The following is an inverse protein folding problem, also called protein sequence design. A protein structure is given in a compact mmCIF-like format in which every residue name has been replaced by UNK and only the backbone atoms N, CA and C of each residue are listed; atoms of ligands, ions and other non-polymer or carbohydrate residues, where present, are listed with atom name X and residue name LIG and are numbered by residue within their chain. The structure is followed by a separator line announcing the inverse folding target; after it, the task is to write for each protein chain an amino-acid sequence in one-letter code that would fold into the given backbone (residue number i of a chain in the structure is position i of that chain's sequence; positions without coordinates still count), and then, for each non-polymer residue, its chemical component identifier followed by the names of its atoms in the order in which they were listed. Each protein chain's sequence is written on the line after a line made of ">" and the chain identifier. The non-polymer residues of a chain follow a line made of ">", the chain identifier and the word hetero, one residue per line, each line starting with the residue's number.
data_IF_637782951929
#
_entry.id   IF_637782951929
#
_cell.length_a   1.000
_cell.length_b   1.000
_cell.length_c   1.000
_cell.angle_alpha   90.00
_cell.angle_beta   90.00
_cell.angle_gamma   90.00
#
_symmetry.space_group_name_H-M   'P 1'
#
loop_
_entity.id
_entity.type
_entity.pdbx_description
1 polymer ?
#
# COMPACT_ATOMS: atom_id res chain seq x y z
N UNK A 1 12.42 -6.98 -12.35
CA UNK A 1 10.86 -6.37 -11.33
C UNK A 1 9.86 -6.45 -12.30
N UNK A 2 8.51 -6.61 -11.71
CA UNK A 2 7.70 -5.95 -12.85
C UNK A 2 7.49 -4.61 -12.97
N UNK A 3 8.08 -3.41 -12.19
CA UNK A 3 7.98 -2.03 -12.74
C UNK A 3 9.18 -1.65 -13.84
N UNK A 4 10.16 -2.75 -13.96
CA UNK A 4 11.10 -2.41 -14.85
C UNK A 4 10.49 -3.52 -16.02
N UNK A 5 9.94 -4.26 -16.02
CA UNK A 5 9.16 -4.62 -16.99
C UNK A 5 8.19 -4.14 -17.81
N UNK A 6 7.48 -2.89 -16.97
CA UNK A 6 6.05 -1.95 -17.60
C UNK A 6 7.07 -0.86 -17.79
N UNK A 7 7.93 -0.40 -17.64
CA UNK A 7 9.07 0.48 -17.62
C UNK A 7 9.40 0.58 -19.62
N UNK A 8 10.01 -0.74 -19.41
CA UNK A 8 10.54 -1.42 -21.21
C UNK A 8 9.44 -1.34 -21.64
N UNK A 9 8.27 -1.26 -21.41
CA UNK A 9 7.01 -1.11 -22.19
C UNK A 9 6.53 -0.47 -22.03
N UNK A 10 6.57 0.97 -21.80
CA UNK A 10 6.34 2.40 -21.34
C UNK A 10 5.14 2.61 -22.51
N UNK A 11 6.40 2.38 -24.00
CA UNK A 11 5.48 3.56 -25.15
C UNK A 11 4.07 2.49 -25.60
N UNK A 12 3.70 1.38 -24.95
CA UNK A 12 2.62 0.64 -25.11
C UNK A 12 2.06 0.78 -24.12
N UNK A 13 2.15 1.22 -22.69
CA UNK A 13 1.72 2.05 -21.63
C UNK A 13 0.66 2.78 -21.56
N UNK A 14 1.85 4.09 -22.74
CA UNK A 14 0.81 5.28 -22.55
C UNK A 14 -0.22 5.57 -23.00
N UNK A 15 -0.66 4.78 -24.40
CA UNK A 15 -1.98 5.52 -24.84
C UNK A 15 -3.05 4.26 -23.94
N UNK A 16 -2.63 3.85 -23.16
CA UNK A 16 -4.05 3.00 -21.99
C UNK A 16 -4.18 4.34 -20.78
N UNK A 17 -3.27 4.59 -20.74
CA UNK A 17 -3.19 6.00 -19.61
C UNK A 17 -4.38 7.30 -19.95
N UNK A 18 -5.69 6.58 -20.24
CA UNK A 18 -6.04 7.75 -20.80
C UNK A 18 -7.25 8.58 -19.99
N UNK A 19 -7.06 8.28 -18.40
CA UNK A 19 -7.89 8.56 -17.33
C UNK A 19 -7.39 9.82 -16.58
N UNK A 20 -7.85 11.04 -16.45
CA UNK A 20 -7.01 11.41 -15.80
C UNK A 20 -6.82 11.67 -14.19
N UNK A 21 -5.84 11.54 -13.33
CA UNK A 21 -5.86 11.16 -11.99
C UNK A 21 -5.41 12.18 -11.22
N UNK A 22 -6.60 13.42 -10.34
CA UNK A 22 -5.85 14.64 -10.10
C UNK A 22 -5.89 14.24 -8.85
N UNK A 23 -4.50 13.99 -8.59
CA UNK A 23 -4.13 13.37 -7.05
C UNK A 23 -2.60 13.85 -6.48
N UNK A 24 -2.43 14.56 -5.60
CA UNK A 24 -1.05 14.72 -4.95
C UNK A 24 -0.62 13.46 -4.00
N UNK A 25 0.53 12.68 -4.62
CA UNK A 25 0.71 11.18 -3.78
C UNK A 25 2.57 11.39 -3.48
N UNK A 26 2.29 10.84 -2.68
CA UNK A 26 4.28 10.28 -2.36
C UNK A 26 4.51 9.08 -2.37
N UNK A 27 5.60 8.47 -2.95
CA UNK A 27 6.45 7.05 -3.13
C UNK A 27 7.01 6.57 -1.85
N UNK A 28 6.68 5.80 -1.12
CA UNK A 28 7.65 5.13 0.19
C UNK A 28 8.32 4.51 -0.54
N UNK A 29 9.53 4.62 -0.40
CA UNK A 29 10.83 4.13 -1.31
C UNK A 29 11.77 3.72 0.28
N UNK A 30 12.49 2.54 -0.69
CA UNK A 30 14.02 2.23 0.03
C UNK A 30 15.08 2.49 -0.39
N UNK A 31 15.87 2.63 0.48
CA UNK A 31 17.05 3.07 0.24
C UNK A 31 18.13 2.18 -1.08
N UNK A 32 18.05 0.82 -0.63
CA UNK A 32 18.56 -0.08 -1.61
C UNK A 32 17.70 -0.22 -2.47
N UNK A 33 16.60 -0.01 -3.18
CA UNK A 33 15.54 0.00 -4.46
C UNK A 33 15.80 0.49 -5.53
N UNK A 34 17.53 0.65 -5.55
CA UNK A 34 17.99 1.21 -7.15
C UNK A 34 17.31 0.67 -8.36
N UNK A 35 17.01 1.12 -9.29
CA UNK A 35 16.06 1.18 -10.22
C UNK A 35 14.32 0.84 -10.30
N UNK A 36 14.24 0.10 -9.52
CA UNK A 36 12.82 -0.22 -9.11
C UNK A 36 12.08 0.86 -8.70
N UNK A 37 12.59 2.22 -7.89
CA UNK A 37 12.13 2.90 -7.51
C UNK A 37 12.15 4.32 -8.98
N UNK A 38 13.28 4.04 -8.91
CA UNK A 38 13.11 4.98 -10.87
C UNK A 38 12.02 4.56 -11.87
N UNK A 39 11.68 3.32 -11.85
CA UNK A 39 10.64 2.79 -12.81
C UNK A 39 9.76 3.41 -12.06
N UNK A 40 9.23 3.51 -11.07
CA UNK A 40 7.97 3.28 -10.27
C UNK A 40 7.78 4.78 -10.20
N UNK A 41 8.51 5.77 -10.23
CA UNK A 41 8.55 6.58 -11.15
C UNK A 41 8.04 7.32 -11.90
N UNK A 42 8.86 7.04 -12.91
CA UNK A 42 8.73 6.81 -14.25
C UNK A 42 7.37 6.55 -14.84
N UNK A 43 7.04 5.30 -14.07
CA UNK A 43 5.52 4.59 -14.32
C UNK A 43 4.32 5.61 -13.78
N UNK A 44 4.73 6.48 -12.62
CA UNK A 44 3.48 7.64 -12.19
C UNK A 44 4.04 8.96 -13.08
N UNK A 45 4.72 9.54 -12.96
CA UNK A 45 4.96 10.47 -13.95
C UNK A 45 4.01 10.77 -15.26
N UNK A 46 3.73 9.09 -15.99
CA UNK A 46 3.41 8.76 -17.04
C UNK A 46 1.28 9.13 -16.94
N UNK A 47 1.56 8.62 -15.73
CA UNK A 47 0.12 9.19 -14.96
C UNK A 47 -0.58 10.58 -15.64
N UNK A 48 -2.12 11.00 -16.03
CA UNK A 48 -2.09 12.13 -16.51
C UNK A 48 -2.84 12.93 -15.40
N UNK A 49 -2.08 14.11 -14.52
CA UNK A 49 -2.87 15.01 -13.72
C UNK A 49 -2.43 14.74 -12.75
N UNK A 50 -1.53 13.46 -12.54
CA UNK A 50 -0.80 12.98 -10.84
C UNK A 50 0.01 13.87 -10.68
N UNK A 51 0.16 14.64 -9.17
CA UNK A 51 1.04 14.92 -8.70
C UNK A 51 2.35 14.07 -8.00
N UNK A 52 3.41 13.67 -8.26
CA UNK A 52 4.09 13.12 -7.58
C UNK A 52 5.37 14.09 -6.84
N UNK A 53 5.16 13.97 -5.32
CA UNK A 53 5.81 15.09 -4.79
C UNK A 53 6.93 13.95 -4.18
N UNK A 54 8.37 14.27 -3.53
CA UNK A 54 9.51 13.34 -2.75
C UNK A 54 8.82 13.41 -1.29
N UNK A 55 8.61 12.32 -0.72
CA UNK A 55 8.39 12.34 0.33
C UNK A 55 9.33 12.73 1.59
N UNK A 56 10.77 12.92 1.12
CA UNK A 56 11.88 13.42 1.85
C UNK A 56 12.31 12.11 2.87
N UNK A 57 11.45 11.20 2.72
CA UNK A 57 11.98 10.16 3.82
C UNK A 57 12.17 8.48 3.01
N UNK A 58 13.40 7.73 3.29
CA UNK A 58 13.47 6.81 2.94
C UNK A 58 13.57 5.89 3.85
N UNK A 59 13.00 4.61 3.78
CA UNK A 59 13.55 3.70 4.26
C UNK A 59 14.91 2.96 4.31
N UNK A 60 15.30 2.14 5.43
CA UNK A 60 16.60 1.54 5.49
C UNK A 60 16.54 0.51 4.26
N UNK A 61 17.36 -0.39 3.93
CA UNK A 61 17.07 -2.06 3.09
C UNK A 61 16.35 -2.08 2.02
N UNK A 62 16.08 -3.01 1.40
CA UNK A 62 15.52 -3.22 0.31
C UNK A 62 13.83 -3.42 0.12
N UNK A 63 13.34 -3.73 1.26
CA UNK A 63 12.19 -4.05 1.59
C UNK A 63 11.65 -4.44 3.05
N UNK A 64 10.62 -3.84 3.48
CA UNK A 64 9.84 -3.91 5.08
C UNK A 64 10.76 -5.08 5.72
N UNK A 65 10.83 -6.22 4.89
CA UNK A 65 11.57 -7.66 5.62
C UNK A 65 13.00 -7.77 5.88
N UNK A 66 13.25 -6.72 5.21
CA UNK A 66 15.02 -6.75 5.24
C UNK A 66 15.18 -5.81 6.99
N UNK A 67 14.16 -5.27 7.33
CA UNK A 67 13.86 -4.56 8.81
C UNK A 67 13.52 -5.83 10.46
N UNK A 68 13.05 -6.77 9.74
CA UNK A 68 12.03 -7.54 10.22
C UNK A 68 13.21 -7.94 11.90
N UNK A 69 14.62 -7.99 11.87
CA UNK A 69 15.15 -8.57 13.07
C UNK A 69 15.56 -6.72 14.21
N UNK A 70 15.32 -6.14 13.50
CA UNK A 70 15.86 -4.50 13.88
C UNK A 70 13.50 -3.85 14.55
N UNK A 71 12.71 -4.20 14.81
CA UNK A 71 11.24 -4.41 15.49
C UNK A 71 11.18 -2.50 15.56
N UNK A 72 12.07 -2.22 16.80
CA UNK A 72 12.01 -0.97 17.04
C UNK A 72 12.41 -0.06 15.77
N UNK A 73 13.32 0.07 15.03
CA UNK A 73 13.69 0.84 14.02
C UNK A 73 13.13 0.65 12.96
N UNK A 74 12.10 -0.98 12.49
CA UNK A 74 10.93 -0.74 11.58
C UNK A 74 9.85 0.31 12.26
N UNK A 75 9.52 0.31 13.40
CA UNK A 75 8.18 1.02 14.00
C UNK A 75 8.70 2.57 13.59
N UNK A 76 9.69 2.93 14.39
CA UNK A 76 10.22 4.15 13.99
C UNK A 76 10.11 4.79 12.10
N UNK A 77 10.83 3.77 11.19
CA UNK A 77 10.93 3.87 9.78
C UNK A 77 9.67 4.45 9.02
N UNK A 78 8.57 3.32 9.78
CA UNK A 78 6.51 3.40 9.38
C UNK A 78 6.26 4.32 10.23
N UNK A 79 6.38 5.00 11.42
CA UNK A 79 6.18 6.34 11.65
C UNK A 79 6.62 7.53 10.96
N UNK A 80 7.88 7.63 10.92
CA UNK A 80 8.49 8.54 10.14
C UNK A 80 7.93 8.96 8.84
N UNK A 81 7.54 7.33 7.86
CA UNK A 81 7.06 7.41 6.48
C UNK A 81 5.83 8.57 6.48
N UNK A 82 4.55 7.74 7.54
CA UNK A 82 3.49 8.43 8.06
C UNK A 82 3.47 10.13 8.12
N UNK A 83 4.56 10.33 8.86
CA UNK A 83 4.07 11.62 9.60
C UNK A 83 5.14 12.81 8.21
N UNK A 84 5.96 12.09 7.06
CA UNK A 84 5.96 12.78 6.43
C UNK A 84 5.21 13.03 5.42
N UNK A 85 4.20 11.72 5.27
CA UNK A 85 3.04 11.96 4.09
C UNK A 85 2.10 12.87 4.79
N UNK A 86 1.83 12.74 6.21
CA UNK A 86 0.72 13.93 6.55
C UNK A 86 1.48 15.15 6.10
N UNK A 87 2.85 15.58 6.33
CA UNK A 87 3.46 16.97 6.34
C UNK A 87 3.27 17.42 4.89
N UNK A 88 3.68 16.31 4.24
CA UNK A 88 3.01 17.13 2.47
C UNK A 88 1.68 17.17 2.19
N UNK A 89 0.49 16.80 3.05
CA UNK A 89 -0.88 16.62 2.51
C UNK A 89 -0.91 15.96 1.51
N UNK A 90 -0.74 15.04 1.11
CA UNK A 90 -1.13 14.11 0.25
C UNK A 90 -2.04 13.66 0.03
N UNK A 91 -2.66 13.41 -0.93
CA UNK A 91 -3.93 12.14 -1.01
C UNK A 91 -3.92 11.17 -0.87
N UNK A 92 -2.40 10.67 -1.60
CA UNK A 92 -2.12 8.80 -1.43
C UNK A 92 -0.64 8.97 -0.96
N UNK A 93 -0.83 7.92 0.18
CA UNK A 93 0.40 7.34 0.10
C UNK A 93 0.76 6.08 -0.52
N UNK A 94 1.97 5.85 -1.58
CA UNK A 94 2.08 5.07 -2.69
C UNK A 94 3.60 3.80 -2.32
N UNK A 95 2.55 3.08 -2.19
CA UNK A 95 3.74 1.66 -2.00
C UNK A 95 4.10 0.94 -3.55
N UNK A 96 5.06 0.43 -3.29
CA UNK A 96 5.66 -0.61 -4.15
C UNK A 96 5.37 -2.14 -4.18
N UNK A 97 5.30 -2.16 -2.89
CA UNK A 97 5.52 -3.31 -2.69
C UNK A 97 4.31 -4.55 -1.79
N UNK A 98 3.72 -5.23 -1.90
CA UNK A 98 3.04 -5.95 -0.95
C UNK A 98 2.70 -5.78 0.50
N UNK A 99 4.18 -5.76 1.13
CA UNK A 99 4.30 -5.93 2.41
C UNK A 99 4.12 -4.47 2.79
N UNK A 100 4.44 -3.56 2.09
CA UNK A 100 3.67 -1.98 2.34
C UNK A 100 3.04 -1.75 2.37
N UNK A 101 1.93 -2.10 1.26
CA UNK A 101 0.66 -2.38 1.19
C UNK A 101 -0.17 -2.98 2.48
N UNK A 102 0.46 -3.99 2.91
CA UNK A 102 -0.45 -4.60 3.98
C UNK A 102 -0.37 -3.87 5.74
N UNK A 103 0.85 -3.13 5.63
CA UNK A 103 1.07 -2.36 6.80
C UNK A 103 0.78 -0.89 6.31
N UNK A 104 1.04 -0.66 5.44
CA UNK A 104 0.20 1.05 5.50
C UNK A 104 -1.13 0.83 5.32
N UNK A 105 -1.82 -0.24 4.74
CA UNK A 105 -3.36 0.11 4.45
C UNK A 105 -4.18 -0.02 5.85
N UNK A 106 -3.98 -0.03 6.96
CA UNK A 106 -3.98 -0.22 8.44
C UNK A 106 -4.67 1.16 9.03
N UNK A 107 -3.55 2.12 8.19
CA UNK A 107 -3.12 3.45 9.31
C UNK A 107 -4.36 4.44 8.21
N UNK A 108 -5.15 3.72 7.25
CA UNK A 108 -5.93 4.74 6.43
C UNK A 108 -6.49 5.34 7.22
N UNK A 109 -7.27 4.60 8.47
CA UNK A 109 -8.42 5.30 9.20
C UNK A 109 -7.73 6.21 10.14
N UNK A 110 -6.42 6.09 10.42
CA UNK A 110 -6.74 7.18 11.50
C UNK A 110 -5.41 8.65 10.99
N UNK A 111 -5.26 8.61 9.93
CA UNK A 111 -4.46 9.08 8.83
C UNK A 111 -5.35 10.06 7.93
N UNK A 112 -5.21 10.85 7.40
CA UNK A 112 -5.97 12.24 6.73
C UNK A 112 -5.62 11.95 4.85
N UNK A 113 -4.50 10.62 4.70
CA UNK A 113 -4.59 10.46 3.31
C UNK A 113 -4.64 8.87 3.23
N UNK A 114 -5.01 8.55 1.67
CA UNK A 114 -5.38 7.30 1.46
C UNK A 114 -4.04 6.10 1.89
N UNK A 115 -3.71 5.14 1.11
CA UNK A 115 -2.82 4.25 1.05
C UNK A 115 -2.99 3.54 -0.08
N UNK A 116 -2.27 3.20 -1.29
CA UNK A 116 -2.75 2.62 -2.36
C UNK A 116 -1.64 1.59 -2.91
N UNK A 117 -0.60 0.56 -3.60
CA UNK A 117 -0.54 0.16 -4.71
C UNK A 117 -0.32 1.69 -5.92
N UNK A 118 1.01 1.61 -6.85
CA UNK A 118 1.66 1.69 -7.69
C UNK A 118 0.30 1.84 -8.89
N UNK A 119 0.25 0.16 -9.04
CA UNK A 119 -0.78 -0.57 -9.97
C UNK A 119 -1.78 0.11 -9.92
N UNK A 120 -2.81 0.04 -8.86
CA UNK A 120 -3.80 1.00 -8.59
C UNK A 120 -4.34 2.18 -9.27
N UNK A 121 -3.40 2.93 -8.93
CA UNK A 121 -2.85 4.40 -9.66
C UNK A 121 -2.54 3.97 -11.62
N UNK A 122 -1.62 3.29 -11.56
CA UNK A 122 -2.23 2.99 -12.86
C UNK A 122 -3.16 2.08 -13.77
N UNK A 123 -4.30 0.95 -12.80
CA UNK A 123 -5.35 1.48 -13.05
C UNK A 123 -6.38 1.75 -13.46
N UNK A 124 -6.32 2.90 -12.54
CA UNK A 124 -7.54 4.04 -12.53
C UNK A 124 -7.09 4.63 -13.72
N UNK A 125 -5.57 5.18 -14.28
CA UNK A 125 -5.73 5.73 -15.24
C UNK A 125 -6.10 5.14 -16.81
N UNK A 126 -6.08 3.53 -16.23
CA UNK A 126 -6.34 2.76 -17.37
C UNK A 126 -8.16 2.63 -17.25
N UNK A 127 -8.92 2.81 -16.23
CA UNK A 127 -10.44 2.96 -16.46
C UNK A 127 -10.52 1.35 -15.28
N UNK A 128 -9.38 0.86 -14.96
CA UNK A 128 -9.81 -0.20 -14.95
C UNK A 128 -10.20 -0.17 -12.84
N UNK A 129 -11.34 0.21 -12.48
CA UNK A 129 -11.60 -0.19 -11.15
C UNK A 129 -12.01 -1.49 -10.46
N UNK A 130 -10.93 -1.74 -9.71
CA UNK A 130 -10.79 -3.12 -8.91
C UNK A 130 -11.06 -2.51 -7.78
N UNK A 131 -11.74 -3.19 -7.24
CA UNK A 131 -11.86 -3.02 -5.05
C UNK A 131 -10.48 -3.65 -4.70
N UNK A 132 -9.88 -2.50 -3.70
CA UNK A 132 -8.72 -3.55 -2.52
C UNK A 132 -9.19 -4.03 -1.55
N UNK A 133 -9.55 -5.15 -1.80
CA UNK A 133 -10.64 -6.07 -0.88
C UNK A 133 -9.65 -6.17 0.37
N UNK A 134 -8.32 -6.66 -0.13
CA UNK A 134 -7.75 -6.91 1.03
C UNK A 134 -7.32 -5.41 1.83
N UNK A 135 -7.33 -3.99 1.77
CA UNK A 135 -7.43 -2.93 2.68
C UNK A 135 -9.20 -2.75 3.18
N UNK A 136 -10.09 -3.17 2.29
CA UNK A 136 -11.41 -3.29 2.22
C UNK A 136 -11.86 -4.71 3.91
N UNK A 137 -11.35 -5.21 3.83
CA UNK A 137 -11.03 -6.16 5.13
C UNK A 137 -10.08 -5.48 6.14
N UNK A 138 -9.25 -5.07 5.76
CA UNK A 138 -8.47 -5.11 6.47
C UNK A 138 -8.72 -3.60 8.02
N UNK A 139 -9.49 -2.62 6.97
CA UNK A 139 -10.06 -1.53 7.48
C UNK A 139 -11.84 -2.05 8.48
N UNK A 140 -11.84 -3.24 8.24
CA UNK A 140 -13.01 -3.27 8.67
C UNK A 140 -12.53 -3.86 10.11
N UNK A 141 -11.36 -3.92 10.33
CA UNK A 141 -10.89 -4.62 12.15
C UNK A 141 -11.25 -5.85 13.02
N UNK A 142 -12.69 -6.53 12.01
CA UNK A 142 -13.35 -7.42 12.48
C UNK A 142 -13.39 -8.41 11.80
N UNK A 143 -12.75 -9.78 12.77
CA UNK A 143 -12.81 -11.01 12.35
C UNK A 143 -14.18 -11.51 11.75
N UNK A 144 -15.38 -11.46 12.59
CA UNK A 144 -16.80 -11.69 12.17
C UNK A 144 -17.30 -11.26 10.97
N UNK A 145 -16.89 -9.80 10.83
CA UNK A 145 -17.40 -9.03 9.96
C UNK A 145 -16.93 -9.01 8.40
N UNK A 146 -15.93 -9.77 8.69
CA UNK A 146 -14.93 -10.54 7.45
C UNK A 146 -15.18 -11.50 6.99
N UNK A 147 -15.68 -12.29 7.84
CA UNK A 147 -16.45 -13.85 7.67
C UNK A 147 -17.25 -13.64 6.91
N UNK A 148 -18.19 -12.78 7.49
CA UNK A 148 -19.85 -12.59 7.29
C UNK A 148 -19.74 -11.97 5.57
N UNK A 149 -18.71 -11.23 5.88
CA UNK A 149 -18.48 -10.22 3.97
C UNK A 149 -18.25 -10.78 2.75
N UNK A 150 -17.09 -12.36 3.46
CA UNK A 150 -16.92 -13.57 2.39
C UNK A 150 -17.67 -14.71 2.53
N UNK A 151 -18.95 -14.93 2.86
CA UNK A 151 -19.70 -15.84 3.13
C UNK A 151 -20.06 -16.68 2.29
N UNK A 152 -20.18 -15.84 0.91
CA UNK A 152 -20.34 -16.11 -0.80
C UNK A 152 -18.94 -17.33 -0.71
N UNK A 153 -18.18 -16.46 -1.19
CA UNK A 153 -16.77 -17.35 -1.09
C UNK A 153 -16.66 -18.22 -0.69
N UNK A 154 -17.18 -18.61 0.89
CA UNK A 154 -16.46 -19.04 1.60
C UNK A 154 -17.06 -20.40 1.62
N UNK A 155 -18.40 -20.37 0.97
CA UNK A 155 -19.52 -21.86 0.97
C UNK A 155 -19.09 -22.24 -0.99
N UNK A 156 -18.90 -21.28 -1.67
CA UNK A 156 -18.50 -21.40 -3.08
C UNK A 156 -17.49 -22.68 -2.99
N UNK A 157 -16.46 -22.41 -2.12
CA UNK A 157 -15.21 -23.15 -2.16
C UNK A 157 -14.85 -24.20 -1.24
N UNK A 158 -15.93 -24.15 -0.77
CA UNK A 158 -15.86 -25.26 0.77
C UNK A 158 -14.67 -24.63 1.81
N UNK A 159 -14.33 -23.59 2.38
CA UNK A 159 -13.66 -23.43 3.00
C UNK A 159 -14.00 -23.68 4.26
N UNK A 160 -13.17 -23.97 5.47
CA UNK A 160 -13.00 -24.11 7.16
C UNK A 160 -13.45 -22.63 7.88
N UNK A 161 -14.36 -22.25 8.19
CA UNK A 161 -14.38 -21.11 8.85
C UNK A 161 -13.74 -20.78 9.79
N UNK A 162 -12.87 -21.79 10.96
CA UNK A 162 -12.26 -21.74 12.35
C UNK A 162 -10.63 -21.72 11.37
N UNK A 163 -10.24 -22.20 10.67
CA UNK A 163 -9.54 -21.91 9.86
C UNK A 163 -9.35 -20.78 9.40
N UNK A 164 -9.88 -19.96 8.41
CA UNK A 164 -10.21 -18.87 7.65
C UNK A 164 -9.96 -17.79 8.74
N UNK A 165 -10.57 -18.03 10.02
CA UNK A 165 -10.44 -16.61 10.86
C UNK A 165 -9.19 -16.93 11.76
N UNK A 166 -8.76 -17.96 12.14
CA UNK A 166 -7.11 -17.88 12.20
C UNK A 166 -6.03 -17.15 11.37
N UNK A 167 -6.43 -17.47 9.94
CA UNK A 167 -5.95 -16.93 8.78
C UNK A 167 -6.05 -15.30 9.05
N UNK A 168 -7.26 -14.51 9.11
CA UNK A 168 -7.57 -13.46 9.25
C UNK A 168 -7.00 -12.71 10.60
N UNK A 169 -7.12 -13.36 11.21
CA UNK A 169 -6.69 -12.50 12.56
C UNK A 169 -4.96 -12.95 12.44
N UNK A 170 -4.04 -14.01 12.32
CA UNK A 170 -2.70 -14.24 11.91
C UNK A 170 -1.99 -13.33 11.02
N UNK A 171 -2.33 -12.98 10.16
CA UNK A 171 -1.90 -12.81 8.61
C UNK A 171 -2.71 -11.49 8.12
N UNK A 172 -3.87 -11.24 8.66
CA UNK A 172 -4.60 -9.29 8.15
C UNK A 172 -4.54 -8.78 9.44
N UNK A 173 -4.61 -9.19 10.43
CA UNK A 173 -5.21 -8.34 11.72
C UNK A 173 -4.44 -7.84 12.45
N UNK A 174 -3.64 -8.97 13.09
CA UNK A 174 -2.21 -9.11 13.93
C UNK A 174 -0.67 -8.71 13.60
N UNK A 175 -1.00 -8.86 11.82
CA UNK A 175 0.47 -8.31 11.58
C UNK A 175 0.36 -6.80 10.95
N UNK A 176 0.15 -6.09 12.31
CA UNK A 176 0.81 -5.01 11.95
C UNK A 176 1.45 -4.76 12.95
N UNK A 177 2.77 -3.87 12.52
CA UNK A 177 3.73 -3.71 12.99
C UNK A 177 3.79 -2.42 14.20
N UNK A 178 3.52 -1.16 13.52
CA UNK A 178 2.90 0.06 14.23
C UNK A 178 1.36 -0.11 14.67
N UNK A 179 1.19 -0.11 15.47
CA UNK A 179 -0.23 0.22 16.16
C UNK A 179 -1.45 1.49 15.10
N UNK A 180 -2.43 1.25 14.98
CA UNK A 180 -3.14 2.19 14.18
C UNK A 180 -3.22 3.38 14.80
N UNK A 181 -3.67 3.65 15.69
CA UNK A 181 -3.98 4.50 16.43
C UNK A 181 -2.35 5.49 17.05
N UNK A 182 -2.76 6.94 16.16
CA UNK A 182 -1.59 7.79 16.63
C UNK A 182 -1.66 7.43 17.89
N UNK A 183 -2.39 7.70 18.85
CA UNK A 183 -2.05 7.78 20.62
C UNK A 183 -1.12 6.85 21.10
N UNK A 184 -0.87 5.75 20.53
CA UNK A 184 -0.36 4.21 20.58
C UNK A 184 1.20 4.67 20.20
N UNK A 185 1.42 5.36 19.33
CA UNK A 185 2.63 5.08 18.42
C UNK A 185 3.64 5.50 19.55
N UNK A 186 5.08 5.11 19.42
CA UNK A 186 6.29 4.61 20.74
C UNK A 186 6.43 6.51 20.30
N UNK A 187 7.14 7.08 21.25
CA UNK A 187 7.60 8.62 20.88
C UNK A 187 9.19 8.74 20.77
#
# INVERSE_FOLDING_TARGET
>A
MFPNFLLEHLEKLKPLLQQRVEKRVALHEYSGELGVVEAVKTLLDAIPGLEVVDLGHRSAGYTGTALAPMKDYLKKSIKDTLLAAEKLNVDILVGIYHNDHREFSGHEAAWNFKVANYMELLGESMGLDQPDIFKQFKLMGDVDAIIEASSELISRHDLDVETLREVIIQDMLDDQQLPVEKSQHPQ
#
